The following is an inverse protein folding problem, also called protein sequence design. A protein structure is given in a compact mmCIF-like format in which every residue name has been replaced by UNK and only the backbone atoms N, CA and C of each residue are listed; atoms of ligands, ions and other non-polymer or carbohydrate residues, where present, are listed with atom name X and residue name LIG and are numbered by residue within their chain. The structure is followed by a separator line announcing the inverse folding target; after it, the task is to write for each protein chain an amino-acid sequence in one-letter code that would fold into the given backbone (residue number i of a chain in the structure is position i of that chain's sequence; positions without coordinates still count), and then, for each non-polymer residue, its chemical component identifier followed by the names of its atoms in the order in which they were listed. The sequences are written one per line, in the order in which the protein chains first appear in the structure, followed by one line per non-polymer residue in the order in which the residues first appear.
data_IF_042583894789
#
_entry.id   IF_042583894789
#
_cell.length_a   1.000
_cell.length_b   1.000
_cell.length_c   1.000
_cell.angle_alpha   90.00
_cell.angle_beta   90.00
_cell.angle_gamma   90.00
#
_symmetry.space_group_name_H-M   'P 1'
#
loop_
_entity.id
_entity.type
_entity.pdbx_description
1 polymer ?
#
# COMPACT_ATOMS: atom_id res chain seq x y z
N UNK A 1 -13.81 -6.94 15.47
CA UNK A 1 -13.93 -6.78 14.15
C UNK A 1 -14.14 -5.40 13.58
N UNK A 2 -14.55 -4.38 14.59
CA UNK A 2 -15.35 -3.10 13.81
C UNK A 2 -14.38 -1.91 13.94
N UNK A 3 -12.62 -2.06 14.40
CA UNK A 3 -11.85 -0.95 14.30
C UNK A 3 -11.02 -0.93 12.90
N UNK A 4 -11.18 -2.14 12.59
CA UNK A 4 -10.03 -2.36 10.95
C UNK A 4 -10.72 -1.18 10.09
N UNK A 5 -12.25 -1.62 10.31
CA UNK A 5 -13.05 -0.85 8.68
C UNK A 5 -13.75 0.27 9.20
N UNK A 6 -12.94 0.95 10.74
CA UNK A 6 -13.86 2.62 10.52
C UNK A 6 -12.56 3.32 10.90
N UNK A 7 -11.74 4.07 9.93
CA UNK A 7 -10.30 4.90 10.10
C UNK A 7 -10.63 5.83 10.89
N UNK A 8 -11.79 6.39 11.27
CA UNK A 8 -11.93 7.32 12.40
C UNK A 8 -11.41 6.40 13.45
N UNK A 9 -12.20 5.59 14.06
CA UNK A 9 -12.32 4.86 15.28
C UNK A 9 -10.53 4.22 15.05
N UNK A 10 -9.94 3.48 14.13
CA UNK A 10 -8.50 3.49 14.16
C UNK A 10 -7.46 4.47 14.15
N UNK A 11 -7.61 5.65 14.31
CA UNK A 11 -7.01 6.53 14.69
C UNK A 11 -6.95 6.98 15.28
N UNK A 12 -8.27 7.24 16.29
CA UNK A 12 -8.67 7.86 17.86
C UNK A 12 -7.65 6.76 18.98
N UNK A 13 -7.79 5.70 18.53
CA UNK A 13 -7.55 4.42 19.36
C UNK A 13 -6.44 4.14 19.02
N UNK A 14 -4.90 4.77 18.20
CA UNK A 14 -4.02 4.18 17.53
C UNK A 14 -3.15 4.13 18.32
N UNK A 15 -3.05 4.19 19.51
CA UNK A 15 -2.10 3.50 20.66
C UNK A 15 -2.44 2.02 20.77
N UNK A 16 -3.66 1.73 20.96
CA UNK A 16 -4.14 0.18 21.33
C UNK A 16 -3.62 -0.27 19.66
N UNK A 17 -3.71 0.10 18.70
CA UNK A 17 -4.46 -0.50 17.23
C UNK A 17 -2.22 -1.05 17.01
N UNK A 18 -1.65 0.27 17.34
CA UNK A 18 -0.11 0.03 16.81
C UNK A 18 0.61 -1.18 16.80
N UNK A 19 0.53 -2.26 17.56
CA UNK A 19 0.42 -3.39 17.46
C UNK A 19 0.24 -4.16 15.94
N UNK A 20 -1.03 -4.00 15.42
CA UNK A 20 -1.32 -4.69 14.18
C UNK A 20 -1.07 -4.19 13.38
N UNK A 21 -0.08 -3.12 13.04
CA UNK A 21 0.61 -2.88 12.26
C UNK A 21 1.51 -3.35 11.26
N UNK A 22 2.17 -4.63 12.06
CA UNK A 22 2.94 -5.54 10.93
C UNK A 22 2.49 -6.38 10.30
N UNK A 23 0.92 -6.95 11.06
CA UNK A 23 0.48 -7.88 10.89
C UNK A 23 -0.64 -7.31 9.49
N UNK A 24 -1.15 -6.23 9.49
CA UNK A 24 -1.14 -5.41 8.29
C UNK A 24 -0.87 -5.91 6.96
N UNK A 25 0.55 -5.45 7.11
CA UNK A 25 1.51 -5.44 6.16
C UNK A 25 1.73 -7.04 5.30
N UNK A 26 1.97 -7.86 6.56
CA UNK A 26 1.67 -9.07 6.27
C UNK A 26 0.57 -9.87 5.57
N UNK A 27 -0.52 -9.35 5.79
CA UNK A 27 -2.05 -9.90 5.42
C UNK A 27 -1.97 -9.23 3.70
N UNK A 28 -1.69 -8.21 3.66
CA UNK A 28 -1.78 -7.44 2.59
C UNK A 28 -0.71 -7.88 1.69
N UNK A 29 0.21 -8.32 1.70
CA UNK A 29 1.29 -9.01 0.19
C UNK A 29 0.94 -10.38 0.58
N UNK A 30 1.45 -11.10 1.52
CA UNK A 30 1.15 -12.86 1.34
C UNK A 30 -0.36 -12.53 0.35
N UNK A 31 -1.20 -11.77 0.98
CA UNK A 31 -2.92 -11.77 0.56
C UNK A 31 -2.94 -11.83 -1.42
N UNK A 32 -1.97 -10.44 -1.22
CA UNK A 32 -1.56 -10.63 -2.77
C UNK A 32 -0.99 -11.28 -3.57
N UNK A 33 0.19 -12.17 -2.95
CA UNK A 33 1.17 -12.95 -3.40
C UNK A 33 0.01 -14.11 -3.62
N UNK A 34 -0.25 -14.45 -2.60
CA UNK A 34 -1.28 -15.81 -2.69
C UNK A 34 -2.88 -16.33 -3.89
N UNK A 35 -3.55 -14.83 -3.64
CA UNK A 35 -4.71 -14.75 -4.34
C UNK A 35 -4.93 -13.86 -5.57
N UNK A 36 -3.62 -13.46 -5.82
CA UNK A 36 -3.59 -12.20 -7.55
C UNK A 36 -2.42 -13.00 -7.89
N UNK A 37 -0.64 -12.60 -7.48
CA UNK A 37 0.20 -12.90 -8.15
C UNK A 37 0.18 -14.86 -8.25
N UNK A 38 -0.35 -15.90 -7.93
CA UNK A 38 -0.30 -17.01 -7.42
C UNK A 38 -1.49 -17.63 -8.91
N UNK A 39 -2.49 -17.13 -9.02
CA UNK A 39 -3.51 -17.03 -10.14
C UNK A 39 -2.90 -17.08 -11.35
N UNK A 40 -2.45 -16.01 -11.45
CA UNK A 40 -1.92 -14.89 -12.56
C UNK A 40 -0.70 -15.67 -12.83
N UNK A 41 0.55 -16.27 -12.13
CA UNK A 41 1.36 -17.10 -12.77
C UNK A 41 1.26 -18.43 -13.01
N UNK A 42 -0.27 -19.37 -12.19
CA UNK A 42 -0.72 -20.08 -12.47
C UNK A 42 -1.62 -20.42 -14.47
N UNK A 43 -2.11 -19.11 -14.34
CA UNK A 43 -2.89 -19.36 -15.72
C UNK A 43 -2.01 -18.67 -16.69
N UNK A 44 -0.75 -18.64 -16.63
CA UNK A 44 0.44 -18.00 -17.55
C UNK A 44 0.00 -16.61 -17.85
N UNK A 45 -0.68 -15.73 -17.20
CA UNK A 45 -1.37 -14.59 -17.82
C UNK A 45 0.12 -13.53 -18.39
N UNK A 46 -0.70 -12.56 -18.76
CA UNK A 46 1.04 -11.75 -19.16
C UNK A 46 0.51 -10.73 -18.71
N UNK A 47 1.94 -10.06 -17.90
CA UNK A 47 1.72 -8.65 -17.36
C UNK A 47 1.31 -7.29 -18.33
N UNK A 48 1.03 -6.73 -17.83
CA UNK A 48 0.16 -5.84 -18.15
C UNK A 48 0.93 -4.97 -18.96
N UNK A 49 2.15 -4.40 -18.28
CA UNK A 49 3.81 -4.05 -18.59
C UNK A 49 4.68 -4.56 -18.32
N UNK A 50 5.29 -4.33 -19.30
CA UNK A 50 7.08 -5.24 -19.42
C UNK A 50 7.57 -5.35 -17.80
N UNK A 51 8.24 -5.47 -17.19
CA UNK A 51 9.43 -5.24 -16.07
C UNK A 51 10.42 -4.33 -16.84
N UNK A 52 10.92 -2.88 -15.59
CA UNK A 52 11.93 -2.74 -15.94
C UNK A 52 12.84 -3.22 -15.66
N UNK A 53 13.27 -3.84 -15.01
CA UNK A 53 13.95 -5.12 -15.10
C UNK A 53 13.90 -6.42 -15.93
N UNK A 54 14.89 -7.09 -16.54
CA UNK A 54 15.41 -7.31 -17.51
C UNK A 54 14.64 -9.14 -17.14
N UNK A 55 13.97 -8.91 -16.60
CA UNK A 55 12.76 -10.30 -16.29
C UNK A 55 11.90 -11.14 -17.59
N UNK A 56 12.65 -12.37 -18.15
CA UNK A 56 11.31 -12.84 -18.88
C UNK A 56 9.81 -12.80 -18.34
N UNK A 57 8.51 -12.43 -19.13
CA UNK A 57 7.39 -12.45 -18.92
C UNK A 57 7.41 -13.68 -18.11
N UNK A 58 7.58 -14.51 -18.85
CA UNK A 58 6.78 -15.76 -18.38
C UNK A 58 7.47 -15.99 -16.79
N UNK A 59 8.21 -15.84 -16.55
CA UNK A 59 9.10 -15.79 -14.54
C UNK A 59 8.65 -14.79 -14.17
N UNK A 60 7.73 -13.44 -14.66
CA UNK A 60 7.78 -12.39 -14.05
C UNK A 60 6.96 -12.95 -12.81
N UNK A 61 5.97 -13.37 -12.82
CA UNK A 61 4.97 -13.97 -11.54
C UNK A 61 5.52 -14.18 -10.44
N UNK A 62 6.51 -15.79 -11.06
CA UNK A 62 7.48 -16.56 -9.86
C UNK A 62 8.30 -15.49 -8.84
N UNK A 63 9.18 -14.91 -10.26
CA UNK A 63 9.36 -13.79 -8.84
C UNK A 63 9.23 -12.53 -8.16
N UNK A 64 8.06 -12.28 -8.75
CA UNK A 64 6.59 -11.58 -8.10
C UNK A 64 6.39 -12.28 -6.64
N UNK A 65 6.05 -13.22 -6.88
CA UNK A 65 5.79 -14.40 -5.15
C UNK A 65 6.79 -14.44 -4.41
N UNK A 66 7.90 -14.44 -5.38
CA UNK A 66 8.90 -14.65 -3.05
C UNK A 66 9.76 -13.05 -3.30
N UNK A 67 9.43 -12.28 -4.16
CA UNK A 67 9.87 -10.98 -3.83
C UNK A 67 9.15 -10.34 -2.90
N UNK A 68 7.57 -10.35 -3.35
CA UNK A 68 6.47 -9.43 -2.76
C UNK A 68 6.34 -8.89 -1.59
N UNK A 69 6.48 -10.04 -0.31
CA UNK A 69 6.78 -9.70 0.92
C UNK A 69 7.83 -9.01 1.23
N UNK A 70 9.08 -9.62 1.11
CA UNK A 70 9.63 -8.60 1.45
C UNK A 70 10.31 -6.96 0.57
N UNK A 71 9.68 -6.95 -0.29
CA UNK A 71 9.32 -5.93 -0.87
C UNK A 71 8.54 -4.97 -0.56
N UNK A 72 7.36 -5.65 0.65
CA UNK A 72 6.11 -4.75 0.57
C UNK A 72 6.82 -4.24 1.95
N UNK A 73 7.23 -5.33 3.13
CA UNK A 73 7.90 -4.70 4.02
C UNK A 73 9.07 -3.60 3.75
N UNK A 74 10.04 -3.32 3.01
CA UNK A 74 10.84 -2.31 2.79
C UNK A 74 10.38 -1.21 2.57
N UNK A 75 9.35 -1.63 1.58
CA UNK A 75 8.34 -0.44 0.95
C UNK A 75 7.72 0.17 1.70
N UNK A 76 7.00 -0.35 2.78
CA UNK A 76 6.41 0.47 4.07
C UNK A 76 7.34 1.14 4.90
N UNK A 77 8.88 0.69 5.81
CA UNK A 77 9.30 0.96 5.98
C UNK A 77 9.87 2.52 5.44
N UNK A 78 10.16 2.51 4.22
CA UNK A 78 10.76 4.02 3.47
C UNK A 78 9.43 4.94 3.69
N UNK A 79 8.33 4.33 3.93
CA UNK A 79 7.34 5.17 2.90
C UNK A 79 7.07 5.60 4.61
N UNK A 80 7.16 4.90 6.07
CA UNK A 80 7.39 5.42 6.98
C UNK A 80 8.37 6.37 7.51
N UNK A 81 9.51 6.33 7.20
CA UNK A 81 10.86 6.37 7.62
C UNK A 81 11.14 7.87 6.85
N UNK A 82 10.09 8.06 5.49
CA UNK A 82 10.18 9.41 4.97
C UNK A 82 9.18 10.37 5.33
N UNK A 83 7.98 9.79 5.85
CA UNK A 83 6.96 10.33 6.39
C UNK A 83 7.36 11.00 7.96
N UNK A 84 8.21 9.92 8.57
CA UNK A 84 8.58 10.61 10.41
C UNK A 84 9.65 11.80 9.69
N UNK A 85 10.66 11.54 8.92
CA UNK A 85 11.67 12.62 8.30
C UNK A 85 10.70 13.82 8.33
N UNK A 86 9.97 13.85 7.14
CA UNK A 86 8.59 15.48 7.12
C UNK A 86 8.10 15.86 8.06
N UNK A 87 7.65 15.05 8.96
CA UNK A 87 6.59 15.04 9.98
C UNK A 87 7.57 15.72 11.07
N UNK A 88 8.83 15.26 11.91
CA UNK A 88 10.02 16.44 12.41
C UNK A 88 10.60 16.92 12.45
N UNK A 89 10.64 17.60 10.48
CA UNK A 89 11.20 18.92 10.11
C UNK A 89 10.24 20.27 9.97
N UNK A 90 9.25 20.34 10.51
CA UNK A 90 8.05 21.06 10.87
C UNK A 90 7.82 20.81 12.45
N UNK A 91 8.63 20.84 13.45
CA UNK A 91 8.21 20.67 14.56
C UNK A 91 7.47 19.68 15.23
N UNK A 92 7.19 18.50 14.80
CA UNK A 92 6.74 17.61 15.64
C UNK A 92 7.33 16.87 16.09
N UNK A 93 8.56 17.07 17.17
CA UNK A 93 9.78 16.47 17.79
C UNK A 93 8.98 15.23 18.56
N UNK A 94 7.44 14.95 18.86
CA UNK A 94 7.11 14.03 19.67
C UNK A 94 7.04 12.60 19.08
N UNK A 95 6.85 13.19 17.70
CA UNK A 95 6.41 11.99 16.32
C UNK A 95 6.88 10.55 16.63
N UNK A 96 6.58 9.48 17.03
CA UNK A 96 7.37 8.29 17.39
C UNK A 96 7.35 7.39 15.47
N UNK A 97 8.09 6.65 15.62
CA UNK A 97 8.33 5.60 14.01
C UNK A 97 7.05 4.83 14.27
N UNK A 98 6.65 4.02 15.30
CA UNK A 98 5.37 2.74 15.68
C UNK A 98 3.87 3.78 15.27
N UNK A 99 3.98 4.84 15.29
CA UNK A 99 2.29 5.69 14.91
C UNK A 99 2.94 5.82 13.33
N UNK A 100 3.38 6.69 13.11
CA UNK A 100 3.94 6.70 11.26
C UNK A 100 3.28 5.57 10.97
N UNK A 101 4.08 4.28 11.19
CA UNK A 101 4.16 3.13 10.92
C UNK A 101 2.81 2.41 10.89
N UNK A 102 1.87 2.34 11.76
CA UNK A 102 0.65 1.94 11.67
C UNK A 102 -0.19 2.79 10.97
N UNK A 103 -0.28 4.21 10.18
CA UNK A 103 -0.81 5.07 9.96
C UNK A 103 -0.31 4.27 8.66
N UNK A 104 0.30 4.69 7.83
CA UNK A 104 0.95 3.74 6.74
C UNK A 104 0.43 2.26 6.40
N UNK A 105 0.48 1.41 6.90
CA UNK A 105 0.47 0.04 7.20
C UNK A 105 -1.22 -0.03 7.01
N UNK A 106 -2.02 1.07 7.81
CA UNK A 106 -3.49 1.09 7.59
C UNK A 106 -3.58 1.52 6.57
N UNK A 107 -3.58 2.83 6.29
CA UNK A 107 -3.49 3.45 4.83
C UNK A 107 -3.53 2.51 3.33
N UNK A 108 -2.18 1.55 3.78
CA UNK A 108 -2.07 0.73 2.91
C UNK A 108 -3.00 -0.40 2.51
N UNK A 109 -3.23 -0.94 4.06
CA UNK A 109 -4.37 -2.41 3.74
C UNK A 109 -5.77 -2.10 3.48
N UNK A 110 -6.21 -1.42 4.14
CA UNK A 110 -7.84 -0.59 3.60
C UNK A 110 -8.07 -0.74 2.42
N UNK A 111 -7.98 0.31 1.70
CA UNK A 111 -8.21 0.11 -0.06
C UNK A 111 -7.57 -1.41 -0.72
N UNK A 112 -7.03 -1.84 -0.35
CA UNK A 112 -6.29 -2.71 -1.19
C UNK A 112 -7.42 -3.92 -0.51
N UNK A 113 -7.83 -4.36 0.12
CA UNK A 113 -9.10 -5.08 0.60
C UNK A 113 -10.38 -4.80 -0.85
N UNK A 114 -10.37 -3.65 -1.52
CA UNK A 114 -11.11 -3.26 -2.35
C UNK A 114 -10.72 -3.88 -3.42
N UNK A 115 -9.49 -4.07 -4.25
CA UNK A 115 -8.62 -3.88 -4.75
C UNK A 115 -8.84 -5.73 -5.15
N UNK A 116 -8.08 -5.92 -4.32
CA UNK A 116 -8.89 -7.24 -4.22
C UNK A 116 -9.59 -8.25 -4.48
N UNK A 117 -11.04 -7.90 -3.93
CA UNK A 117 -12.00 -8.00 -5.06
C UNK A 117 -11.94 -8.08 -5.86
N UNK A 118 -11.84 -7.05 -6.87
CA UNK A 118 -11.81 -6.40 -8.01
C UNK A 118 -10.86 -7.32 -8.88
N UNK A 119 -9.57 -7.00 -8.47
CA UNK A 119 -8.67 -8.11 -9.28
C UNK A 119 -9.15 -9.43 -9.34
N UNK A 120 -9.52 -9.94 -8.13
CA UNK A 120 -9.87 -11.21 -7.91
C UNK A 120 -11.19 -11.46 -9.34
N UNK A 121 -12.02 -10.98 -9.43
CA UNK A 121 -13.13 -10.76 -10.31
C UNK A 121 -12.62 -10.70 -11.60
N UNK A 122 -11.56 -9.38 -11.67
CA UNK A 122 -10.94 -9.48 -13.30
C UNK A 122 -10.34 -10.84 -13.08
N UNK A 123 -9.60 -11.25 -12.75
CA UNK A 123 -8.81 -13.07 -12.76
C UNK A 123 -9.82 -13.86 -13.59
N UNK A 124 -10.78 -13.86 -12.69
CA UNK A 124 -11.34 -15.09 -12.58
C UNK A 124 -12.55 -14.84 -13.81
N UNK A 125 -12.79 -13.97 -13.96
CA UNK A 125 -13.84 -13.31 -15.45
C UNK A 125 -12.56 -13.72 -17.01
N UNK A 126 -11.53 -13.51 -16.90
CA UNK A 126 -10.69 -13.37 -17.94
C UNK A 126 -10.80 -11.75 -18.23
N UNK A 127 -10.78 -10.74 -17.67
CA UNK A 127 -10.62 -9.49 -17.82
C UNK A 127 -9.54 -8.59 -17.33
N UNK A 128 -8.68 -9.77 -16.55
CA UNK A 128 -7.45 -8.72 -16.49
C UNK A 128 -6.84 -8.12 -17.65
N UNK A 129 -6.78 -7.05 -17.30
CA UNK A 129 -6.00 -6.02 -18.45
C UNK A 129 -6.26 -4.56 -18.02
N UNK A 130 -5.06 -3.58 -18.41
CA UNK A 130 -4.52 -2.41 -17.65
C UNK A 130 -5.88 -1.24 -17.68
N UNK A 131 -7.20 -1.26 -18.96
CA UNK A 131 -8.19 -0.26 -18.64
C UNK A 131 -9.45 -0.69 -17.81
N UNK A 132 -9.13 -1.99 -17.24
CA UNK A 132 -10.09 -2.04 -16.19
C UNK A 132 -9.23 -2.31 -14.55
N UNK A 133 -7.84 -2.67 -14.18
CA UNK A 133 -7.52 -2.49 -13.30
C UNK A 133 -7.33 -0.48 -13.07
N UNK A 134 -6.31 -0.01 -14.08
CA UNK A 134 -6.42 1.05 -13.76
C UNK A 134 -7.04 2.32 -12.89
N UNK A 135 -8.78 2.41 -13.15
CA UNK A 135 -9.32 3.21 -12.51
C UNK A 135 -9.62 2.36 -11.17
N UNK A 136 -9.49 1.84 -11.05
CA UNK A 136 -9.73 0.64 -9.63
C UNK A 136 -8.40 1.23 -9.02
N UNK A 137 -7.44 0.76 -8.86
CA UNK A 137 -6.28 0.81 -8.64
C UNK A 137 -5.88 2.62 -8.09
N UNK A 138 -6.42 3.48 -9.16
CA UNK A 138 -6.20 5.21 -9.14
C UNK A 138 -7.18 5.33 -7.98
N UNK A 139 -8.27 5.07 -7.78
CA UNK A 139 -9.07 5.36 -6.74
C UNK A 139 -8.82 4.61 -5.67
N UNK A 140 -8.06 3.76 -5.21
CA UNK A 140 -7.53 2.83 -4.20
C UNK A 140 -6.07 4.19 -3.93
N UNK A 141 -5.45 4.39 -4.52
CA UNK A 141 -4.44 5.03 -3.93
C UNK A 141 -4.41 6.37 -4.00
N UNK A 142 -5.51 6.93 -4.19
CA UNK A 142 -6.02 8.63 -3.59
C UNK A 142 -6.79 8.16 -2.75
N UNK A 143 -7.63 7.23 -2.27
CA UNK A 143 -7.98 6.57 -1.01
C UNK A 143 -6.80 6.12 0.07
N UNK A 144 -5.85 5.45 -0.37
CA UNK A 144 -4.65 5.30 1.04
C UNK A 144 -4.35 7.25 0.71
N UNK A 145 -3.66 7.80 -0.15
CA UNK A 145 -3.37 9.47 0.55
C UNK A 145 -4.22 10.21 1.12
N UNK A 146 -5.44 9.59 1.18
CA UNK A 146 -6.57 10.28 2.24
C UNK A 146 -6.33 9.84 3.41
N UNK A 147 -6.07 8.26 3.50
CA UNK A 147 -6.01 8.13 4.88
C UNK A 147 -4.75 8.44 5.33
N UNK A 148 -3.66 8.21 4.78
CA UNK A 148 -2.27 8.98 5.57
C UNK A 148 -2.50 10.36 6.06
N UNK A 149 -2.74 11.06 4.99
CA UNK A 149 -3.17 12.82 5.50
C UNK A 149 -4.15 12.62 6.74
N UNK A 150 -5.67 11.77 6.80
CA UNK A 150 -6.08 12.26 7.82
C UNK A 150 -5.46 11.29 8.97
N UNK A 151 -4.65 10.27 9.27
CA UNK A 151 -3.95 10.00 10.12
C UNK A 151 -3.03 10.65 10.45
N UNK A 152 -2.36 11.56 9.77
CA UNK A 152 -0.97 12.23 10.39
C UNK A 152 -2.14 13.83 10.77
N UNK A 153 -2.98 14.24 10.24
CA UNK A 153 -3.62 15.10 11.21
C UNK A 153 -4.48 14.85 12.27
N UNK A 154 -4.74 13.49 12.23
CA UNK A 154 -5.67 13.09 13.49
C UNK A 154 -4.65 12.61 14.66
N UNK A 155 -3.73 11.69 14.38
CA UNK A 155 -3.12 11.60 15.21
C UNK A 155 -2.22 12.50 15.65
N UNK A 156 -1.16 13.63 15.17
CA UNK A 156 0.17 14.37 15.40
C UNK A 156 -0.18 15.94 15.14
N UNK A 157 -1.61 16.04 14.91
CA UNK A 157 -2.03 17.82 15.08
C UNK A 157 -1.48 18.32 13.48
N UNK A 158 -1.01 17.56 12.44
CA UNK A 158 -0.56 17.85 11.29
C UNK A 158 -1.28 18.97 10.66
N UNK A 159 -1.31 19.85 10.05
CA UNK A 159 -2.35 20.96 9.41
C UNK A 159 -2.53 20.15 8.26
N UNK A 160 -3.88 20.08 7.48
CA UNK A 160 -4.34 19.57 6.23
C UNK A 160 -3.35 19.64 5.10
N UNK A 161 -2.77 20.76 4.73
CA UNK A 161 -2.22 20.78 3.35
C UNK A 161 -0.73 20.52 3.55
N UNK A 162 -0.24 20.44 5.06
CA UNK A 162 0.89 19.56 5.10
C UNK A 162 0.80 18.18 4.65
N UNK A 163 -0.26 17.49 5.33
CA UNK A 163 -0.61 15.98 5.87
C UNK A 163 -0.94 15.50 4.52
N UNK A 164 -1.68 16.78 3.31
CA UNK A 164 -1.75 16.12 2.03
C UNK A 164 0.10 16.12 1.43
N UNK A 165 0.72 17.27 1.16
CA UNK A 165 2.01 17.08 0.90
C UNK A 165 2.62 15.87 1.18
N UNK A 166 2.79 15.36 2.60
CA UNK A 166 3.61 14.03 2.94
C UNK A 166 2.79 12.60 2.11
N UNK A 167 1.08 12.76 2.22
CA UNK A 167 0.33 11.87 1.47
C UNK A 167 1.13 11.59 -0.42
N UNK A 168 0.90 12.78 -0.55
CA UNK A 168 0.97 12.61 -2.25
C UNK A 168 2.88 12.33 -2.39
N UNK A 169 3.98 12.75 -1.48
CA UNK A 169 5.29 12.56 -1.48
C UNK A 169 5.60 10.74 -1.05
N UNK A 170 4.10 10.13 -0.35
CA UNK A 170 4.18 8.94 -0.04
C UNK A 170 3.65 7.92 -1.57
N UNK A 171 2.62 8.55 -2.54
CA UNK A 171 1.69 8.32 -3.15
C UNK A 171 2.92 7.89 -4.39
N UNK A 172 3.71 8.92 -4.19
CA UNK A 172 4.57 8.77 -5.54
C UNK A 172 5.85 8.06 -5.33
N UNK A 173 6.07 7.88 -4.45
CA UNK A 173 7.22 7.17 -3.46
C UNK A 173 6.94 5.50 -3.77
N UNK A 174 5.83 4.97 -3.67
CA UNK A 174 5.08 4.24 -3.84
C UNK A 174 4.75 3.63 -5.53
N UNK A 175 4.47 4.46 -5.78
CA UNK A 175 4.32 4.62 -7.22
C UNK A 175 5.69 4.79 -8.41
N UNK A 176 6.66 5.30 -7.52
CA UNK A 176 7.62 5.25 -8.37
C UNK A 176 8.71 3.48 -8.27
N UNK A 177 8.48 3.24 -7.06
CA UNK A 177 8.92 2.06 -6.39
C UNK A 177 8.29 0.75 -6.55
N UNK A 178 7.30 0.88 -7.67
CA UNK A 178 6.22 -0.08 -7.77
C UNK A 178 6.64 -0.11 -9.84
N UNK A 179 7.07 1.47 -10.14
CA UNK A 179 7.46 1.40 -11.64
C UNK A 179 8.84 0.80 -11.46
N UNK A 180 9.52 0.65 -10.71
CA UNK A 180 10.58 -0.34 -10.72
C UNK A 180 10.61 -1.30 -10.88
N UNK A 181 9.62 -2.00 -10.77
CA UNK A 181 9.13 -3.22 -11.08
C UNK A 181 8.56 -3.18 -12.04
N UNK A 182 7.91 -2.58 -12.49
CA UNK A 182 6.73 -2.27 -14.03
C UNK A 182 6.66 -1.64 -14.44
N UNK A 183 7.29 -1.33 -15.69
CA UNK A 183 6.97 -0.92 -17.11
C UNK A 183 5.79 -0.60 -17.59
#
# INVERSE_FOLDING_TARGET
MGILFNPRRFFAEIGKTLQLAPMLVVIRWVGTASFITLPLWLFRTQPFTQPWLPIPAESYYFWQLIFLLPYGIVLTLILSGVSLFFLRGGGRFGTRFRAVFAIISYGLFLPWIFCLAWDLFLIFSGHWMFAWAVPVHTMAVLAEGFLYAYGFHRVFGTSWGRAALIAALNSLIFIGLSALIVR
#
